data_IF_578063063683
#
_entry.id   IF_578063063683
#
_cell.length_a   1.000
_cell.length_b   1.000
_cell.length_c   1.000
_cell.angle_alpha   90.00
_cell.angle_beta   90.00
_cell.angle_gamma   90.00
#
_symmetry.space_group_name_H-M   'P 1'
#
loop_
_entity.id
_entity.type
_entity.pdbx_description
1 polymer ?
#
# COMPACT_ATOMS: atom_id res chain seq x y z
N UNK A 1 15.10 -11.59 16.58
CA UNK A 1 13.78 -11.77 17.64
C UNK A 1 12.59 -11.37 16.77
N UNK A 2 12.35 -10.57 15.45
CA UNK A 2 11.07 -10.35 15.23
C UNK A 2 10.06 -11.27 14.67
N UNK A 3 11.31 -12.60 14.13
CA UNK A 3 10.20 -13.65 13.73
C UNK A 3 9.59 -14.81 14.30
N UNK A 4 9.53 -14.39 15.66
CA UNK A 4 9.05 -14.78 16.51
C UNK A 4 8.41 -14.66 17.52
N UNK A 5 6.96 -14.89 17.96
CA UNK A 5 6.07 -14.46 19.16
C UNK A 5 6.68 -15.23 20.41
N UNK A 6 6.69 -14.50 21.76
CA UNK A 6 6.33 -14.46 22.81
C UNK A 6 6.55 -16.27 22.95
N UNK A 7 5.05 -16.52 22.50
CA UNK A 7 4.77 -18.24 22.91
C UNK A 7 5.82 -19.13 22.23
N UNK A 8 6.44 -18.69 20.62
CA UNK A 8 7.08 -20.06 19.89
C UNK A 8 6.84 -19.77 18.59
N UNK A 9 5.65 -19.38 18.69
CA UNK A 9 4.90 -19.08 17.31
C UNK A 9 5.88 -18.50 16.13
N UNK A 10 5.85 -18.56 14.47
CA UNK A 10 6.48 -17.60 13.62
C UNK A 10 5.32 -16.31 13.50
N UNK A 11 6.06 -15.08 13.49
CA UNK A 11 5.65 -13.94 12.65
C UNK A 11 5.87 -13.79 11.22
N UNK A 12 5.12 -13.90 10.45
CA UNK A 12 5.26 -13.35 8.94
C UNK A 12 5.82 -11.83 8.87
N UNK A 13 6.92 -11.60 8.64
CA UNK A 13 8.02 -10.10 8.59
C UNK A 13 7.89 -9.86 7.50
N UNK A 14 7.16 -8.78 6.86
CA UNK A 14 6.96 -8.31 5.37
C UNK A 14 7.74 -6.82 5.88
N UNK A 15 8.46 -6.32 4.33
CA UNK A 15 8.77 -5.05 4.27
C UNK A 15 7.90 -3.89 3.63
N UNK A 16 7.52 -3.03 4.54
CA UNK A 16 6.75 -1.85 3.93
C UNK A 16 7.53 -1.34 2.91
N UNK A 17 7.33 -1.05 1.78
CA UNK A 17 7.61 -0.41 0.20
C UNK A 17 6.75 0.29 -0.64
N UNK A 18 6.89 1.90 -0.65
CA UNK A 18 6.08 2.76 -2.07
C UNK A 18 6.22 2.06 -2.98
N UNK A 19 5.81 1.94 -4.36
CA UNK A 19 6.17 1.36 -5.53
C UNK A 19 5.52 2.33 -6.13
N UNK A 20 4.81 3.48 -6.02
CA UNK A 20 3.93 4.18 -7.18
C UNK A 20 4.67 5.67 -6.44
N UNK A 21 4.98 5.69 -5.71
CA UNK A 21 5.84 7.02 -4.94
C UNK A 21 7.38 6.98 -4.72
N UNK A 22 8.28 7.81 -4.71
CA UNK A 22 9.87 8.08 -4.50
C UNK A 22 9.77 8.83 -3.36
N UNK A 23 10.35 8.68 -2.47
CA UNK A 23 10.67 9.21 -0.76
C UNK A 23 12.00 9.80 -0.76
N UNK A 24 11.90 11.18 -0.64
CA UNK A 24 13.14 12.02 -0.90
C UNK A 24 14.20 11.51 0.74
N UNK A 25 13.92 10.96 1.61
CA UNK A 25 14.65 10.16 2.86
C UNK A 25 15.32 9.08 2.04
N UNK A 26 14.93 7.76 1.37
CA UNK A 26 15.28 6.88 1.19
C UNK A 26 16.42 7.02 -0.12
N UNK A 27 16.75 5.46 0.78
CA UNK A 27 18.50 5.91 0.55
C UNK A 27 19.03 5.19 -1.24
N UNK A 28 17.73 5.48 -2.15
CA UNK A 28 17.62 5.31 -3.36
C UNK A 28 17.86 6.89 -3.98
N UNK A 29 17.30 7.94 -3.32
CA UNK A 29 17.27 9.63 -3.63
C UNK A 29 18.40 10.04 -3.94
N UNK A 30 18.74 9.89 -5.17
CA UNK A 30 20.12 11.00 -6.02
C UNK A 30 20.06 12.12 -5.21
N UNK A 31 21.27 12.40 -4.60
CA UNK A 31 22.07 13.71 -4.68
C UNK A 31 21.15 14.81 -5.93
N UNK A 32 21.73 14.58 -6.82
CA UNK A 32 21.04 15.18 -8.20
C UNK A 32 19.78 15.58 -8.32
N UNK A 33 18.77 14.66 -7.78
CA UNK A 33 17.61 14.05 -8.20
C UNK A 33 16.99 15.72 -7.42
N UNK A 34 16.19 16.63 -8.24
CA UNK A 34 14.88 16.91 -8.02
C UNK A 34 13.41 17.20 -7.97
N UNK A 35 12.87 17.40 -6.81
CA UNK A 35 11.87 16.93 -6.53
C UNK A 35 10.81 17.74 -7.44
N UNK A 36 9.49 17.10 -7.67
CA UNK A 36 8.87 17.85 -8.73
C UNK A 36 8.05 19.37 -8.13
N UNK A 37 7.24 19.84 -8.43
CA UNK A 37 6.71 21.08 -7.83
C UNK A 37 4.80 21.07 -8.88
N UNK A 38 3.60 22.06 -8.37
CA UNK A 38 2.68 22.50 -8.73
C UNK A 38 2.77 21.87 -10.73
N UNK A 39 4.21 22.99 -11.03
CA UNK A 39 4.03 23.20 -12.15
C UNK A 39 4.72 22.55 -13.11
N UNK A 40 5.99 22.01 -12.35
CA UNK A 40 7.01 21.16 -13.19
C UNK A 40 7.25 19.97 -12.78
N UNK A 41 7.61 19.01 -13.50
CA UNK A 41 7.94 17.85 -13.81
C UNK A 41 9.41 18.04 -13.00
N UNK A 42 10.09 16.79 -12.03
CA UNK A 42 10.63 16.29 -10.92
C UNK A 42 11.51 16.25 -12.19
N UNK A 43 13.25 15.57 -11.87
CA UNK A 43 14.23 14.99 -12.30
C UNK A 43 14.98 13.72 -10.91
N UNK A 44 14.99 12.41 -11.84
CA UNK A 44 14.78 11.88 -12.84
C UNK A 44 13.23 12.11 -13.53
N UNK A 45 12.90 11.94 -15.05
CA UNK A 45 11.95 12.27 -15.64
C UNK A 45 10.95 10.70 -15.33
N UNK A 46 11.00 10.27 -14.63
CA UNK A 46 9.90 9.67 -13.84
C UNK A 46 9.19 10.36 -12.44
N UNK A 47 10.09 11.59 -12.06
CA UNK A 47 9.21 12.04 -11.09
C UNK A 47 8.20 12.63 -11.46
N UNK A 48 6.93 12.15 -11.39
CA UNK A 48 5.44 12.85 -12.01
C UNK A 48 4.75 14.11 -11.86
N UNK A 49 4.74 14.34 -10.13
CA UNK A 49 4.11 15.45 -9.56
C UNK A 49 4.97 15.22 -7.91
N UNK A 50 3.73 16.07 -7.61
CA UNK A 50 3.44 16.57 -5.85
C UNK A 50 2.32 15.06 -5.28
N UNK A 51 2.42 14.60 -4.18
CA UNK A 51 1.43 14.18 -3.37
C UNK A 51 0.45 14.50 -3.33
N UNK A 52 -0.56 14.02 -3.88
CA UNK A 52 -1.90 15.06 -4.19
C UNK A 52 -2.67 15.28 -2.44
N UNK A 53 -2.30 14.08 -1.51
CA UNK A 53 -2.76 13.78 -0.25
C UNK A 53 -1.92 14.50 0.72
N UNK A 54 -0.93 15.31 0.53
CA UNK A 54 -0.02 16.04 1.64
C UNK A 54 1.28 15.69 1.60
N UNK A 55 1.39 14.54 1.84
CA UNK A 55 2.33 14.21 2.34
C UNK A 55 3.95 14.10 1.75
N UNK A 56 4.27 14.95 2.36
CA UNK A 56 5.85 15.97 2.40
C UNK A 56 6.89 14.99 2.07
N UNK A 57 7.54 15.27 0.57
CA UNK A 57 8.64 14.47 0.29
C UNK A 57 8.20 12.76 -0.44
N UNK A 58 7.17 13.02 -0.44
CA UNK A 58 6.37 12.16 -1.23
C UNK A 58 6.30 12.71 -2.78
N UNK A 59 6.82 11.41 -3.77
CA UNK A 59 6.23 11.85 -5.40
C UNK A 59 5.80 11.07 -6.27
N UNK A 60 4.95 10.75 -6.37
CA UNK A 60 4.21 9.95 -7.57
C UNK A 60 4.84 9.92 -8.81
N UNK A 61 5.20 8.67 -9.31
CA UNK A 61 5.94 8.51 -10.50
C UNK A 61 5.78 7.31 -11.14
N UNK A 62 6.04 7.73 -12.83
CA UNK A 62 6.20 6.98 -13.68
C UNK A 62 6.36 5.43 -13.26
N UNK A 63 5.85 4.73 -12.65
CA UNK A 63 6.07 3.32 -12.01
C UNK A 63 6.69 2.44 -13.13
N UNK A 64 6.14 2.37 -14.46
CA UNK A 64 6.58 1.27 -15.54
C UNK A 64 7.76 2.15 -16.23
N UNK A 65 8.90 3.67 -15.93
CA UNK A 65 9.89 3.64 -16.07
C UNK A 65 10.75 2.82 -15.61
N UNK A 66 11.68 2.24 -16.84
CA UNK A 66 12.73 1.52 -16.45
C UNK A 66 13.95 1.69 -15.60
N UNK A 67 13.99 2.81 -15.26
CA UNK A 67 15.29 3.42 -14.40
C UNK A 67 14.46 3.25 -13.03
N UNK A 68 13.11 3.81 -12.60
CA UNK A 68 12.43 3.56 -11.24
C UNK A 68 12.20 1.86 -11.26
N UNK A 69 12.16 1.18 -12.08
CA UNK A 69 11.88 -0.34 -12.13
C UNK A 69 13.30 -0.73 -11.15
N UNK A 70 14.40 -0.28 -12.12
CA UNK A 70 15.95 -0.85 -11.57
C UNK A 70 15.74 -0.44 -10.36
N UNK A 71 15.93 0.35 -10.19
CA UNK A 71 16.53 0.48 -8.31
C UNK A 71 15.83 -0.34 -7.30
N UNK A 72 14.58 -1.21 -7.56
CA UNK A 72 13.82 -2.33 -7.28
C UNK A 72 14.03 -3.78 -7.76
N UNK A 73 14.91 -3.79 -9.23
CA UNK A 73 14.35 -5.40 -9.61
C UNK A 73 15.47 -5.43 -10.00
N UNK A 74 16.58 -4.81 -10.50
CA UNK A 74 18.50 -5.06 -10.71
C UNK A 74 18.91 -6.20 -9.79
N UNK A 75 19.73 -6.40 -10.03
CA UNK A 75 20.73 -7.97 -9.13
C UNK A 75 20.74 -7.45 -8.47
N UNK A 76 21.56 -5.82 -7.87
CA UNK A 76 21.93 -5.28 -6.60
C UNK A 76 20.63 -4.42 -6.87
N UNK A 77 19.60 -4.30 -6.53
CA UNK A 77 18.21 -3.55 -6.75
C UNK A 77 17.79 -3.99 -5.16
N UNK A 78 16.74 -3.58 -4.44
CA UNK A 78 15.95 -3.41 -3.17
C UNK A 78 15.22 -4.48 -3.21
N UNK A 79 15.01 -5.01 -3.98
CA UNK A 79 13.94 -6.67 -3.65
C UNK A 79 14.94 -8.04 -3.34
N UNK A 80 15.55 -7.92 -4.27
CA UNK A 80 16.63 -8.96 -3.31
C UNK A 80 17.21 -8.46 -2.36
N UNK A 81 17.82 -7.50 -1.69
CA UNK A 81 18.38 -7.04 -0.89
C UNK A 81 17.11 -7.12 0.47
N UNK A 82 16.19 -7.16 0.54
CA UNK A 82 14.97 -6.92 1.35
C UNK A 82 14.80 -8.67 1.83
N UNK A 83 14.55 -9.37 0.55
CA UNK A 83 14.85 -11.16 0.53
C UNK A 83 15.87 -11.39 1.40
N UNK A 84 16.73 -11.31 1.09
CA UNK A 84 18.41 -11.98 1.60
C UNK A 84 18.53 -10.85 3.22
N UNK A 85 18.26 -9.67 3.46
CA UNK A 85 18.20 -9.29 5.05
C UNK A 85 17.03 -10.52 5.59
N UNK A 86 16.77 -11.34 5.17
CA UNK A 86 15.31 -12.06 5.58
C UNK A 86 13.96 -11.44 5.75
N UNK A 87 13.59 -11.20 5.38
CA UNK A 87 11.92 -10.77 4.83
C UNK A 87 11.22 -11.39 4.47
N UNK A 88 10.16 -11.88 4.86
CA UNK A 88 9.24 -13.07 4.06
C UNK A 88 8.29 -12.82 2.71
N UNK A 89 8.44 -10.87 2.92
CA UNK A 89 7.58 -10.57 1.29
C UNK A 89 7.65 -9.02 1.40
N UNK A 90 6.84 -8.59 0.81
CA UNK A 90 6.86 -6.92 1.02
C UNK A 90 5.06 -6.43 1.38
N UNK A 91 4.78 -5.47 1.80
CA UNK A 91 3.85 -4.79 1.88
C UNK A 91 3.89 -3.36 0.80
N UNK A 92 3.22 -3.51 -0.17
CA UNK A 92 3.17 -2.35 -1.61
C UNK A 92 2.07 -1.43 -1.11
N UNK A 93 3.23 -0.59 -0.94
CA UNK A 93 2.18 1.31 -0.92
C UNK A 93 1.99 1.26 -2.44
N UNK A 94 0.93 2.75 -2.15
CA UNK A 94 0.68 3.55 -3.76
C UNK A 94 0.51 3.06 -4.77
N UNK A 95 -0.16 1.48 -4.43
CA UNK A 95 -0.63 0.72 -5.61
C UNK A 95 -1.86 1.78 -6.36
N UNK A 96 -2.49 2.64 -5.52
CA UNK A 96 -3.34 3.70 -6.28
C UNK A 96 -2.57 4.87 -7.10
N UNK A 97 -1.63 4.60 -7.44
CA UNK A 97 -0.71 5.72 -8.40
C UNK A 97 -1.43 5.31 -9.95
N UNK A 98 -1.78 4.04 -10.26
CA UNK A 98 -2.64 3.51 -11.40
C UNK A 98 -3.90 4.20 -11.51
N UNK A 99 -4.74 5.26 -10.43
CA UNK A 99 -5.78 5.45 -10.91
C UNK A 99 -5.70 7.21 -9.91
N UNK A 100 -4.41 7.42 -9.92
CA UNK A 100 -4.18 9.05 -9.75
C UNK A 100 -3.97 10.16 -10.94
N UNK A 101 -5.25 11.35 -11.34
CA UNK A 101 -5.69 11.83 -12.15
C UNK A 101 -4.20 12.16 -13.60
N UNK A 102 -2.96 12.40 -12.40
CA UNK A 102 -1.24 12.96 -13.03
C UNK A 102 -0.45 12.10 -13.71
N UNK A 103 -1.00 10.63 -12.90
CA UNK A 103 -0.03 9.39 -13.35
C UNK A 103 -1.03 9.09 -14.83
N UNK A 104 -2.30 9.14 -15.00
CA UNK A 104 -3.33 8.55 -16.14
C UNK A 104 -2.52 9.66 -17.20
N UNK A 105 -2.79 10.56 -16.79
CA UNK A 105 -2.85 11.57 -17.49
C UNK A 105 -1.29 11.48 -18.43
N UNK A 106 -0.14 11.28 -17.61
CA UNK A 106 1.27 10.99 -18.36
C UNK A 106 1.78 9.37 -18.62
N UNK A 107 0.33 8.53 -18.56
CA UNK A 107 0.50 7.24 -18.93
C UNK A 107 0.19 7.25 -20.35
N UNK A 108 -1.15 8.38 -20.03
CA UNK A 108 -1.64 8.31 -21.35
C UNK A 108 -1.03 9.07 -22.68
N UNK A 109 -0.17 10.24 -22.31
CA UNK A 109 0.51 10.54 -22.93
C UNK A 109 1.84 9.91 -23.68
N UNK A 110 2.19 8.62 -23.19
CA UNK A 110 3.32 7.87 -23.32
C UNK A 110 2.40 6.13 -23.83
N UNK A 111 1.36 6.67 -24.41
CA UNK A 111 0.72 5.32 -24.61
C UNK A 111 0.70 4.25 -23.98
N UNK A 112 0.55 4.05 -22.66
CA UNK A 112 0.47 3.12 -21.48
C UNK A 112 -0.61 3.24 -21.13
N UNK A 113 -1.30 2.20 -20.31
CA UNK A 113 -2.48 1.62 -19.78
C UNK A 113 -2.11 1.48 -17.79
N UNK A 114 -2.24 2.42 -17.36
CA UNK A 114 -1.93 2.50 -16.00
C UNK A 114 -2.02 1.14 -14.82
N UNK A 115 -3.24 0.70 -15.59
CA UNK A 115 -3.65 -0.89 -14.10
C UNK A 115 -2.69 -1.61 -14.95
N UNK A 116 -2.67 -2.43 -16.28
CA UNK A 116 -1.87 -3.48 -17.13
C UNK A 116 -0.17 -2.82 -16.30
N UNK A 117 0.57 -1.67 -16.42
CA UNK A 117 1.31 -1.69 -15.84
C UNK A 117 1.62 -1.36 -14.20
N UNK A 118 0.61 -1.19 -13.62
CA UNK A 118 1.44 -1.71 -12.47
C UNK A 118 1.12 -3.29 -11.81
N UNK A 119 0.02 -3.80 -12.47
CA UNK A 119 -0.04 -5.71 -13.07
C UNK A 119 1.07 -6.35 -13.25
N UNK A 120 1.67 -5.37 -14.13
CA UNK A 120 3.18 -6.10 -14.32
C UNK A 120 4.64 -5.69 -13.71
N UNK A 121 4.17 -4.24 -12.82
CA UNK A 121 5.44 -3.92 -11.85
C UNK A 121 4.91 -5.39 -10.62
N UNK A 122 3.93 -5.51 -10.35
CA UNK A 122 3.77 -6.29 -9.04
C UNK A 122 4.07 -7.47 -9.32
N UNK A 123 3.59 -8.25 -10.55
CA UNK A 123 4.74 -9.12 -10.89
C UNK A 123 5.99 -9.53 -10.87
N UNK A 124 6.66 -8.58 -11.92
CA UNK A 124 8.10 -8.34 -11.84
C UNK A 124 8.60 -8.45 -9.87
N UNK A 125 8.27 -7.86 -9.67
CA UNK A 125 8.58 -7.29 -7.97
C UNK A 125 8.51 -8.95 -6.63
N UNK A 126 7.30 -9.92 -7.08
CA UNK A 126 6.95 -10.76 -6.59
C UNK A 126 7.99 -12.09 -7.46
N UNK A 127 8.33 -12.11 -8.13
CA UNK A 127 9.13 -12.83 -8.86
C UNK A 127 10.63 -12.74 -8.75
N UNK A 128 11.00 -11.27 -8.34
CA UNK A 128 12.47 -11.33 -8.46
C UNK A 128 12.76 -11.19 -6.20
N UNK A 129 11.40 -11.56 -5.83
CA UNK A 129 11.82 -11.92 -4.61
C UNK A 129 11.81 -13.38 -4.53
N UNK A 130 11.20 -14.28 -5.10
CA UNK A 130 11.07 -15.42 -5.74
C UNK A 130 12.04 -15.92 -6.24
N UNK A 131 13.03 -15.06 -6.43
CA UNK A 131 14.80 -15.34 -6.81
C UNK A 131 15.28 -16.07 -5.78
N UNK A 132 15.32 -15.48 -4.84
CA UNK A 132 15.60 -15.67 -3.67
C UNK A 132 15.31 -16.11 -2.46
N UNK A 133 13.37 -15.90 -2.05
CA UNK A 133 12.64 -17.10 -1.16
C UNK A 133 11.56 -17.13 -1.76
N UNK A 134 11.62 -19.03 -2.50
CA UNK A 134 10.16 -19.39 -2.91
C UNK A 134 9.09 -19.01 -2.93
N UNK A 135 9.13 -18.73 -1.05
CA UNK A 135 7.84 -18.54 -0.79
C UNK A 135 7.34 -16.80 -0.47
N UNK A 136 8.41 -16.01 -1.26
CA UNK A 136 8.39 -14.23 -1.08
C UNK A 136 6.39 -13.87 -1.60
N UNK A 137 6.29 -13.06 -0.32
CA UNK A 137 4.83 -12.84 -0.16
C UNK A 137 4.78 -11.30 -0.88
N UNK A 138 3.81 -11.01 -1.52
CA UNK A 138 3.17 -9.65 -1.74
C UNK A 138 2.04 -9.58 -1.11
N UNK A 139 2.29 -8.45 -0.59
CA UNK A 139 0.81 -7.46 -0.16
C UNK A 139 0.14 -6.64 -0.83
N UNK A 140 -0.58 -6.12 -1.40
CA UNK A 140 -0.78 -4.80 -2.19
C UNK A 140 -1.73 -3.83 -0.78
N UNK A 141 -1.46 -2.80 -0.72
CA UNK A 141 -1.91 -2.05 -0.15
C UNK A 141 -3.12 -0.95 -0.52
N UNK A 142 -4.62 -0.82 -0.41
CA UNK A 142 -5.35 0.16 -1.26
C UNK A 142 -5.78 -0.23 -2.06
N UNK A 143 -6.18 0.30 -2.96
CA UNK A 143 -6.57 0.23 -4.48
C UNK A 143 -7.39 -1.16 -4.68
N UNK A 144 -8.50 -1.41 -3.99
CA UNK A 144 -8.81 -2.49 -4.06
C UNK A 144 -10.08 -2.54 -5.65
N UNK A 145 -10.20 -1.92 -6.51
CA UNK A 145 -10.72 -1.85 -8.00
C UNK A 145 -9.93 -2.18 -9.11
N UNK A 146 -8.32 -2.36 -8.65
CA UNK A 146 -7.35 -2.68 -9.61
C UNK A 146 -7.77 -4.72 -10.08
N UNK A 147 -8.56 -4.94 -8.93
CA UNK A 147 -9.55 -6.00 -9.40
C UNK A 147 -9.89 -6.24 -10.55
N UNK A 148 -10.56 -5.27 -11.19
CA UNK A 148 -11.67 -5.15 -11.55
C UNK A 148 -11.18 -5.37 -13.44
N UNK A 149 -9.63 -4.79 -13.23
CA UNK A 149 -8.88 -4.50 -14.61
C UNK A 149 -8.89 -6.16 -14.96
N UNK A 150 -8.26 -6.56 -14.45
CA UNK A 150 -7.95 -8.05 -14.94
C UNK A 150 -8.20 -9.26 -13.46
N UNK A 151 -9.23 -9.58 -13.07
CA UNK A 151 -8.96 -10.22 -11.87
C UNK A 151 -8.44 -11.77 -12.14
N UNK A 152 -8.45 -12.38 -12.45
CA UNK A 152 -7.86 -13.60 -13.02
C UNK A 152 -6.55 -13.46 -13.04
N UNK A 153 -5.71 -12.62 -13.48
CA UNK A 153 -4.46 -11.99 -13.63
C UNK A 153 -3.89 -11.62 -12.36
N UNK A 154 -4.43 -10.43 -11.70
CA UNK A 154 -4.01 -9.98 -10.46
C UNK A 154 -3.97 -10.53 -9.33
N UNK A 155 -5.12 -11.54 -9.56
CA UNK A 155 -5.37 -12.59 -7.96
C UNK A 155 -4.04 -13.74 -7.97
N UNK A 156 -3.39 -14.18 -9.30
CA UNK A 156 -2.04 -14.67 -8.97
C UNK A 156 -1.02 -14.02 -8.58
N UNK A 157 -0.78 -12.62 -8.94
CA UNK A 157 0.08 -12.09 -8.46
C UNK A 157 0.57 -11.73 -7.29
N UNK A 158 -0.39 -11.62 -6.02
CA UNK A 158 -0.51 -10.92 -5.21
C UNK A 158 -1.26 -12.23 -3.80
N UNK A 159 -0.71 -12.35 -2.45
CA UNK A 159 -0.61 -13.14 -1.58
C UNK A 159 -1.91 -12.65 -0.80
N UNK A 160 -2.14 -11.26 -0.63
CA UNK A 160 -2.80 -10.59 0.23
C UNK A 160 -3.44 -9.34 -0.33
N UNK A 161 -4.42 -8.75 -0.03
CA UNK A 161 -5.00 -7.56 0.00
C UNK A 161 -5.05 -6.85 1.77
N UNK A 162 -4.30 -5.51 1.71
CA UNK A 162 -4.74 -5.01 3.10
C UNK A 162 -5.29 -3.59 2.14
N UNK A 163 -6.39 -2.87 2.67
CA UNK A 163 -6.88 -1.79 3.19
C UNK A 163 -7.00 -1.18 4.10
N UNK A 164 -6.81 0.47 3.99
CA UNK A 164 -7.07 1.56 5.32
C UNK A 164 -8.37 1.88 5.12
N UNK A 165 -8.91 2.77 6.41
CA UNK A 165 -9.92 3.36 5.85
C UNK A 165 -11.17 3.50 5.71
N UNK A 166 -11.28 1.99 6.14
CA UNK A 166 -12.79 0.76 5.52
C UNK A 166 -14.41 1.64 6.69
N UNK A 167 -14.13 1.78 7.71
CA UNK A 167 -14.75 3.01 8.64
C UNK A 167 -14.38 3.81 9.26
N UNK A 168 -13.23 3.90 9.53
CA UNK A 168 -12.73 5.05 10.27
C UNK A 168 -11.20 5.60 10.28
N UNK A 169 -11.06 7.07 10.05
CA UNK A 169 -9.80 7.35 9.36
C UNK A 169 -9.20 8.43 10.24
N UNK A 170 -7.66 8.37 10.25
CA UNK A 170 -7.05 9.69 10.88
C UNK A 170 -6.28 10.38 9.80
N UNK A 171 -6.05 11.83 10.25
CA UNK A 171 -6.01 12.82 9.33
C UNK A 171 -4.31 12.50 9.12
N UNK A 172 -3.67 12.89 7.61
CA UNK A 172 -2.24 12.51 7.46
C UNK A 172 -0.91 13.48 8.43
N UNK A 173 -0.19 12.76 8.92
CA UNK A 173 0.89 13.40 9.72
C UNK A 173 0.71 13.66 11.46
N UNK A 174 -0.93 13.46 11.77
CA UNK A 174 -0.92 13.13 13.12
C UNK A 174 -0.60 12.28 13.83
N UNK A 175 -0.17 12.75 15.10
CA UNK A 175 1.08 12.09 16.16
C UNK A 175 0.06 11.02 16.44
N UNK A 176 0.60 9.86 17.63
CA UNK A 176 -0.06 9.23 18.33
C UNK A 176 -1.03 9.91 19.06
N UNK A 177 -0.91 10.84 19.59
CA UNK A 177 -2.03 11.52 20.90
C UNK A 177 -2.52 12.08 20.60
N UNK A 178 -2.67 12.69 19.38
CA UNK A 178 -3.44 13.52 18.52
C UNK A 178 -4.96 13.24 18.16
N UNK A 179 -6.01 14.60 18.62
CA UNK A 179 -7.66 14.26 18.76
C UNK A 179 -7.84 13.81 17.19
N UNK A 180 -6.82 13.75 16.05
CA UNK A 180 -6.44 13.71 14.60
C UNK A 180 -6.42 12.75 14.32
N UNK A 181 -5.74 11.39 14.89
CA UNK A 181 -4.80 10.20 15.18
C UNK A 181 -6.08 9.19 14.71
N UNK A 182 -7.29 9.63 14.76
CA UNK A 182 -8.37 8.55 14.12
C UNK A 182 -9.67 8.85 14.44
N UNK A 183 -10.99 8.11 14.64
CA UNK A 183 -12.41 8.49 14.86
C UNK A 183 -12.98 8.97 14.08
N UNK A 184 -12.44 9.53 12.79
CA UNK A 184 -12.83 10.79 11.44
C UNK A 184 -13.71 9.38 10.49
N UNK A 185 -14.58 10.07 9.99
CA UNK A 185 -15.70 9.27 9.65
C UNK A 185 -16.35 10.07 8.54
N UNK A 186 -16.67 9.72 7.32
CA UNK A 186 -17.72 10.65 6.58
C UNK A 186 -16.77 11.17 5.28
N UNK A 187 -17.27 12.36 5.04
CA UNK A 187 -16.59 13.00 3.47
C UNK A 187 -15.93 12.39 2.67
N UNK A 188 -15.36 13.13 1.59
CA UNK A 188 -14.88 12.33 0.43
C UNK A 188 -14.32 10.80 0.28
N UNK A 189 -13.30 10.68 1.66
CA UNK A 189 -12.56 9.50 2.25
C UNK A 189 -14.20 8.52 2.02
N UNK A 190 -15.28 8.48 2.25
CA UNK A 190 -16.34 7.72 2.66
C UNK A 190 -17.40 8.10 1.55
N UNK A 191 -17.51 8.44 0.15
CA UNK A 191 -18.54 8.94 -0.44
C UNK A 191 -18.22 8.44 -1.94
N UNK A 192 -19.20 8.24 -2.64
CA UNK A 192 -18.84 7.54 -4.32
C UNK A 192 -18.34 6.65 -4.46
N UNK A 193 -17.98 6.10 -5.05
CA UNK A 193 -17.14 4.55 -4.90
C UNK A 193 -16.14 4.34 -3.95
N UNK A 194 -15.56 5.17 -3.07
CA UNK A 194 -14.74 4.80 -1.74
C UNK A 194 -16.02 4.69 -0.66
N UNK A 195 -17.15 5.08 -0.80
CA UNK A 195 -18.41 4.43 0.62
C UNK A 195 -17.45 3.34 0.96
N UNK A 196 -18.17 3.07 2.53
CA UNK A 196 -17.67 1.90 3.25
C UNK A 196 -18.30 0.46 2.47
N UNK A 197 -19.70 0.88 1.96
CA UNK A 197 -20.90 -0.20 1.45
C UNK A 197 -20.04 -0.52 0.48
N UNK A 198 -18.95 0.08 -0.51
CA UNK A 198 -18.23 0.02 -1.45
C UNK A 198 -17.33 -0.56 -1.58
N UNK A 199 -16.30 -0.06 -0.93
CA UNK A 199 -14.96 -0.55 -0.29
C UNK A 199 -15.04 -2.00 0.32
N UNK A 200 -16.25 -2.29 1.18
CA UNK A 200 -16.45 -3.92 1.56
C UNK A 200 -17.04 -4.93 0.49
N UNK A 201 -18.25 -4.55 -0.23
CA UNK A 201 -18.39 -4.98 -1.71
C UNK A 201 -17.02 -5.43 -2.51
N UNK A 202 -16.60 -4.37 -2.75
CA UNK A 202 -14.94 -4.65 -3.19
C UNK A 202 -14.08 -5.67 -3.02
N UNK A 203 -13.69 -5.22 -1.29
CA UNK A 203 -13.15 -6.34 -0.82
C UNK A 203 -13.20 -7.47 -1.16
N UNK A 204 -14.55 -7.98 -0.68
CA UNK A 204 -15.62 -9.23 -0.86
C UNK A 204 -14.91 -9.73 -2.01
N UNK A 205 -14.47 -9.27 -3.38
CA UNK A 205 -14.23 -9.78 -4.20
C UNK A 205 -13.12 -10.54 -4.47
N UNK A 206 -11.70 -10.46 -3.65
CA UNK A 206 -10.67 -10.48 -3.52
C UNK A 206 -10.60 -11.73 -2.24
N UNK A 207 -11.64 -11.98 -1.77
CA UNK A 207 -12.30 -13.19 -0.83
C UNK A 207 -12.42 -14.49 -1.71
N UNK A 208 -13.31 -13.82 -2.53
CA UNK A 208 -13.67 -15.16 -4.29
C UNK A 208 -13.36 -15.92 -4.58
N UNK A 209 -11.57 -15.24 -4.72
CA UNK A 209 -10.72 -15.28 -5.34
C UNK A 209 -9.68 -16.38 -4.15
N UNK A 210 -10.33 -16.51 -2.84
CA UNK A 210 -9.08 -17.02 -2.04
C UNK A 210 -7.77 -16.34 -1.09
N UNK A 211 -8.22 -14.98 -1.74
CA UNK A 211 -7.06 -13.82 -1.24
C UNK A 211 -7.60 -13.28 -0.33
N UNK A 212 -6.98 -13.37 0.98
CA UNK A 212 -7.11 -12.77 2.58
C UNK A 212 -7.14 -11.11 2.12
N UNK A 213 -7.97 -10.97 3.12
CA UNK A 213 -8.01 -8.85 3.26
C UNK A 213 -8.07 -8.74 4.66
N UNK A 214 -6.62 -8.06 4.70
CA UNK A 214 -7.01 -7.51 6.32
C UNK A 214 -6.96 -5.86 5.69
N UNK A 215 -8.13 -5.44 6.77
CA UNK A 215 -8.31 -4.14 7.15
C UNK A 215 -7.60 -3.20 8.25
N UNK A 216 -7.17 -2.09 8.11
CA UNK A 216 -7.00 -1.26 9.02
C UNK A 216 -7.93 -0.11 9.02
N UNK A 217 -8.17 0.58 10.10
CA UNK A 217 -8.95 0.96 10.56
C UNK A 217 -8.48 2.28 11.92
N UNK A 218 -8.55 3.82 11.95
CA UNK A 218 -7.58 4.64 12.86
C UNK A 218 -8.62 4.51 13.72
N UNK A 219 -8.73 4.37 15.02
CA UNK A 219 -9.68 4.22 16.26
C UNK A 219 -8.73 5.13 17.37
N UNK A 220 -9.63 5.72 18.23
CA UNK A 220 -9.30 6.49 19.64
C UNK A 220 -9.93 5.90 20.47
N UNK A 221 -11.31 5.61 20.28
CA UNK A 221 -12.46 5.15 21.28
C UNK A 221 -12.22 3.88 21.28
N UNK A 222 -12.03 2.88 21.67
CA UNK A 222 -12.38 2.02 22.25
C UNK A 222 -13.86 1.02 21.60
N UNK A 223 -14.76 1.98 21.97
CA UNK A 223 -15.84 1.03 21.30
C UNK A 223 -15.49 1.69 19.42
N UNK A 224 -15.62 2.57 19.00
CA UNK A 224 -15.10 2.57 17.67
C UNK A 224 -14.05 1.54 16.78
N UNK A 225 -13.28 1.22 17.95
CA UNK A 225 -12.52 -0.40 17.85
C UNK A 225 -13.23 -1.32 18.10
N UNK A 226 -13.57 -1.80 18.65
CA UNK A 226 -14.71 -2.61 19.13
C UNK A 226 -15.75 -2.61 17.67
N UNK A 227 -16.37 -2.22 17.31
CA UNK A 227 -17.44 -1.95 15.80
C UNK A 227 -16.41 -2.44 14.76
N UNK A 228 -15.33 -1.78 14.83
CA UNK A 228 -14.36 -1.63 13.29
C UNK A 228 -13.96 -3.87 14.09
N UNK A 229 -13.94 -4.29 14.78
CA UNK A 229 -13.48 -5.10 14.51
C UNK A 229 -14.57 -6.55 14.44
N UNK A 230 -15.76 -5.93 14.76
CA UNK A 230 -16.78 -6.87 15.03
C UNK A 230 -17.67 -6.64 13.06
N UNK A 231 -17.11 -5.62 12.43
CA UNK A 231 -18.17 -5.71 11.43
C UNK A 231 -17.05 -5.98 10.51
N UNK A 232 -15.49 -5.85 10.37
CA UNK A 232 -14.44 -6.21 9.53
C UNK A 232 -14.41 -7.99 9.88
N UNK A 233 -14.64 -8.41 10.43
CA UNK A 233 -14.68 -9.82 10.96
C UNK A 233 -15.82 -10.04 10.74
N UNK A 234 -17.10 -9.69 10.93
CA UNK A 234 -18.36 -10.16 10.26
C UNK A 234 -18.38 -10.11 8.28
N UNK A 235 -17.63 -9.45 7.69
CA UNK A 235 -17.45 -9.46 6.35
C UNK A 235 -16.24 -10.44 5.78
N UNK A 236 -15.49 -11.17 6.95
CA UNK A 236 -14.61 -12.52 6.75
C UNK A 236 -13.09 -11.52 6.51
N UNK A 237 -12.81 -10.76 6.98
CA UNK A 237 -11.58 -9.38 6.77
C UNK A 237 -10.66 -9.96 8.41
N UNK A 238 -9.87 -9.21 8.21
CA UNK A 238 -8.52 -9.94 8.96
C UNK A 238 -8.01 -8.12 9.63
N UNK A 239 -8.96 -7.98 10.62
CA UNK A 239 -8.81 -6.41 10.95
C UNK A 239 -7.47 -6.31 11.88
N UNK A 240 -6.71 -4.72 11.79
CA UNK A 240 -6.24 -4.05 12.82
C UNK A 240 -6.38 -2.98 12.92
N UNK A 241 -6.93 -2.66 14.39
CA UNK A 241 -7.25 -1.05 14.89
C UNK A 241 -6.05 -0.18 15.52
N UNK A 242 -6.00 0.61 15.20
CA UNK A 242 -4.89 1.38 15.46
C UNK A 242 -4.71 3.25 14.93
N UNK A 243 -3.93 3.92 15.05
CA UNK A 243 -3.52 5.12 15.14
C UNK A 243 -2.91 5.78 13.74
N UNK A 244 -3.46 6.66 12.90
CA UNK A 244 -2.76 6.99 11.36
C UNK A 244 -0.79 6.77 11.84
N UNK A 245 -0.79 7.47 12.91
CA UNK A 245 0.61 7.55 13.06
C UNK A 245 1.60 6.16 12.97
N UNK A 246 0.75 5.08 13.19
CA UNK A 246 1.39 3.68 13.59
C UNK A 246 2.64 3.58 13.95
N UNK A 247 2.60 4.60 14.87
CA UNK A 247 4.13 4.95 15.98
C UNK A 247 4.28 3.89 17.00
N UNK A 248 2.80 2.96 17.68
CA UNK A 248 3.08 2.17 18.54
C UNK A 248 2.64 1.07 18.32
N UNK A 249 2.77 -0.28 18.76
CA UNK A 249 2.24 -1.73 18.91
C UNK A 249 0.80 -1.35 19.62
N UNK A 250 -0.24 -1.44 18.55
CA UNK A 250 -1.51 -1.09 19.18
C UNK A 250 -2.19 -2.36 20.56
N UNK A 251 -2.65 -1.61 21.53
CA UNK A 251 -2.61 -2.19 22.98
C UNK A 251 -4.07 -2.43 23.21
N UNK A 252 -5.61 -1.98 21.71
CA UNK A 252 -6.56 -3.04 21.55
C UNK A 252 -6.39 -4.08 21.34
N UNK A 253 -6.30 -5.28 21.98
CA UNK A 253 -6.44 -6.11 21.42
C UNK A 253 -7.60 -6.77 20.50
N UNK A 254 -7.71 -7.52 19.51
CA UNK A 254 -8.49 -8.29 18.79
C UNK A 254 -8.97 -9.25 19.86
N UNK A 255 -10.35 -9.25 20.65
CA UNK A 255 -10.87 -10.30 21.18
C UNK A 255 -11.63 -11.34 20.19
#
# INVERSE_FOLDING_TARGET
KLKNKPNGDKRILLAYIDIGQAEEWRTYWGNDWIAPTETTQGYPDFLVSIDPDGWEGNYPVAYWDSTWQNIWLADDGLIKKIADFGFDGVYLDWVEAYDDDNIRNFAAAQGKNPENEMLMFIEKIGDKGKTVNQDFLVVAQNAPYLIDANPNYYSTIIDALATEDTWFYGEGDADWESPDAGDLEGGERHEGDYSTSNRVAQNKKYLNYGIPVFTVDYCISSDNADFVYNESRKNGFIPLVTRVSLSEITETPPF
#
